data_IF_274864540478
#
_entry.id   IF_274864540478
#
_cell.length_a   1.000
_cell.length_b   1.000
_cell.length_c   1.000
_cell.angle_alpha   90.00
_cell.angle_beta   90.00
_cell.angle_gamma   90.00
#
_symmetry.space_group_name_H-M   'P 1'
#
loop_
_entity.id
_entity.type
_entity.pdbx_description
1 polymer ?
#
# COMPACT_ATOMS: atom_id res chain seq x y z
N UNK A 1 -9.28 -8.28 -3.89
CA UNK A 1 -7.91 -7.94 -3.85
C UNK A 1 -7.63 -6.28 -3.37
N UNK A 2 -7.05 -6.21 -2.21
CA UNK A 2 -6.56 -4.62 -1.97
C UNK A 2 -4.92 -4.32 -2.17
N UNK A 3 -4.57 -2.79 -2.60
CA UNK A 3 -3.51 -2.94 -3.36
C UNK A 3 -2.48 -1.79 -1.98
N UNK A 4 -3.34 -2.18 -0.41
CA UNK A 4 -2.53 -1.82 0.40
C UNK A 4 -2.88 -2.24 1.64
N UNK A 5 -1.86 -2.62 3.03
CA UNK A 5 -2.47 -2.94 3.92
C UNK A 5 -3.05 -1.83 5.18
N UNK A 6 -4.31 -1.44 5.37
CA UNK A 6 -4.07 0.18 6.34
C UNK A 6 -3.29 -0.45 7.82
N UNK A 7 -3.43 -1.82 8.07
CA UNK A 7 -2.99 -2.49 9.46
C UNK A 7 -1.61 -2.31 9.65
N UNK A 8 -0.50 -2.14 8.50
CA UNK A 8 0.20 -2.56 8.25
C UNK A 8 1.51 -2.13 9.82
N UNK A 9 2.02 -2.81 9.93
CA UNK A 9 2.57 -4.02 9.73
C UNK A 9 2.16 -5.20 10.45
N UNK A 10 1.15 -5.08 11.12
CA UNK A 10 0.12 -6.20 11.03
C UNK A 10 -1.10 -6.56 9.69
N UNK A 11 -1.27 -8.18 10.23
CA UNK A 11 -1.88 -8.81 8.81
C UNK A 11 -2.89 -8.09 8.43
N UNK A 12 -3.80 -7.89 7.71
CA UNK A 12 -5.03 -7.50 7.46
C UNK A 12 -6.25 -7.97 7.96
N UNK A 13 -6.87 -7.23 8.65
CA UNK A 13 -8.44 -8.13 9.55
C UNK A 13 -9.33 -6.67 8.63
N UNK A 14 -10.27 -7.60 8.75
CA UNK A 14 -11.42 -6.82 8.57
C UNK A 14 -12.35 -7.65 8.61
N UNK A 15 -13.87 -7.94 9.86
CA UNK A 15 -14.63 -8.38 10.98
C UNK A 15 -15.83 -8.62 9.89
N UNK A 16 -15.88 -7.75 9.10
CA UNK A 16 -17.26 -7.44 8.07
C UNK A 16 -16.86 -8.79 7.16
N UNK A 17 -16.08 -9.04 6.51
CA UNK A 17 -15.17 -9.99 5.96
C UNK A 17 -15.13 -11.56 6.61
N UNK A 18 -15.06 -11.29 7.63
CA UNK A 18 -15.09 -12.58 8.48
C UNK A 18 -16.49 -13.60 8.46
N UNK A 19 -16.28 -14.69 7.53
CA UNK A 19 -17.54 -15.68 7.71
C UNK A 19 -18.09 -15.29 5.95
N UNK A 20 -17.28 -14.31 5.17
CA UNK A 20 -18.30 -14.19 3.85
C UNK A 20 -16.64 -14.90 2.99
N UNK A 21 -15.88 -14.48 3.30
CA UNK A 21 -14.65 -15.04 2.36
C UNK A 21 -13.37 -15.46 3.31
N UNK A 22 -12.82 -16.29 2.25
CA UNK A 22 -11.51 -17.03 2.72
C UNK A 22 -10.39 -16.27 2.82
N UNK A 23 -10.14 -15.42 3.67
CA UNK A 23 -9.22 -13.95 3.54
C UNK A 23 -8.03 -14.62 3.16
N UNK A 24 -7.88 -16.09 3.55
CA UNK A 24 -6.34 -16.41 3.40
C UNK A 24 -5.80 -16.48 1.74
N UNK A 25 -7.28 -17.26 1.35
CA UNK A 25 -6.99 -17.98 -0.02
C UNK A 25 -7.70 -17.23 -1.36
N UNK A 26 -8.77 -16.28 -0.85
CA UNK A 26 -9.51 -15.52 -1.70
C UNK A 26 -9.03 -14.07 -1.81
N UNK A 27 -8.23 -13.38 -1.00
CA UNK A 27 -7.84 -12.27 -0.66
C UNK A 27 -6.58 -12.09 -0.91
N UNK A 28 -6.19 -11.40 -1.74
CA UNK A 28 -4.29 -10.72 -2.33
C UNK A 28 -4.47 -9.25 -1.31
N UNK A 29 -3.51 -9.01 -0.58
CA UNK A 29 -3.32 -7.67 -0.28
C UNK A 29 -1.83 -7.20 0.21
N UNK A 30 -1.83 -6.19 0.05
CA UNK A 30 -0.53 -5.72 -0.41
C UNK A 30 0.57 -6.23 -0.99
N UNK A 31 1.72 -6.70 -0.67
CA UNK A 31 2.79 -7.52 -1.46
C UNK A 31 2.28 -8.48 -2.26
N UNK A 32 1.24 -9.61 -1.68
CA UNK A 32 0.84 -10.71 -2.59
C UNK A 32 0.07 -10.19 -3.78
N UNK A 33 -0.85 -8.56 -3.68
CA UNK A 33 -1.47 -8.55 -4.69
C UNK A 33 -0.42 -7.74 -5.66
N UNK A 34 0.26 -7.28 -5.51
CA UNK A 34 0.78 -7.01 -6.32
C UNK A 34 2.32 -7.29 -7.06
N UNK A 35 2.54 -8.59 -5.99
CA UNK A 35 3.65 -9.33 -6.52
C UNK A 35 2.68 -10.68 -7.44
N UNK A 36 1.39 -10.57 -7.26
CA UNK A 36 0.67 -11.26 -8.09
C UNK A 36 1.03 -10.37 -9.87
N UNK A 37 0.70 -9.45 -9.50
CA UNK A 37 -0.07 -8.71 -11.04
C UNK A 37 1.71 -8.49 -11.68
N UNK A 38 2.76 -7.70 -11.03
CA UNK A 38 3.75 -7.48 -11.35
C UNK A 38 5.02 -8.56 -11.28
N UNK A 39 4.93 -10.40 -10.96
CA UNK A 39 5.85 -11.00 -10.18
C UNK A 39 7.04 -9.84 -8.87
N UNK A 40 7.39 -11.48 -9.06
CA UNK A 40 7.92 -11.22 -7.27
C UNK A 40 9.03 -9.97 -6.91
N UNK A 41 8.74 -9.19 -6.01
CA UNK A 41 9.26 -8.08 -5.73
C UNK A 41 8.75 -6.99 -5.98
N UNK A 42 7.54 -6.85 -6.94
CA UNK A 42 7.02 -5.74 -7.75
C UNK A 42 6.34 -4.41 -6.35
N UNK A 43 6.23 -5.32 -5.52
CA UNK A 43 5.72 -4.21 -4.18
C UNK A 43 6.37 -3.46 -3.62
N UNK A 44 7.59 -3.79 -3.41
CA UNK A 44 9.12 -3.21 -2.84
C UNK A 44 9.26 -2.46 -4.22
N UNK A 45 9.27 -2.63 -4.73
CA UNK A 45 9.59 -1.62 -6.18
C UNK A 45 8.65 -0.50 -6.19
N UNK A 46 7.64 -0.88 -5.91
CA UNK A 46 6.52 0.18 -6.29
C UNK A 46 7.33 1.03 -4.42
N UNK A 47 6.98 0.66 -3.59
CA UNK A 47 7.23 1.71 -2.56
C UNK A 47 8.79 1.97 -2.92
N UNK A 48 9.65 1.51 -3.10
CA UNK A 48 11.03 2.04 -3.21
C UNK A 48 10.68 3.60 -4.28
N UNK A 49 9.77 3.72 -5.36
CA UNK A 49 9.96 4.33 -6.28
C UNK A 49 8.83 5.44 -5.33
N UNK A 50 7.66 5.69 -4.69
CA UNK A 50 6.93 6.20 -3.87
C UNK A 50 7.56 6.74 -2.90
N UNK A 51 8.93 6.21 -2.12
CA UNK A 51 9.73 7.05 -1.44
C UNK A 51 10.73 7.71 -1.97
N UNK A 52 11.27 7.43 -3.31
CA UNK A 52 12.40 8.52 -4.19
C UNK A 52 11.66 9.70 -4.46
N UNK A 53 10.31 9.57 -5.00
CA UNK A 53 9.54 10.59 -5.88
C UNK A 53 9.04 11.08 -4.45
N UNK A 54 8.44 11.00 -3.57
CA UNK A 54 8.30 11.75 -2.05
C UNK A 54 9.40 12.51 -1.64
N UNK A 55 10.87 12.30 -1.43
CA UNK A 55 11.67 13.02 -1.32
C UNK A 55 11.92 14.02 -2.29
N UNK A 56 11.87 13.64 -3.33
CA UNK A 56 12.08 14.74 -4.42
C UNK A 56 11.44 16.07 -4.55
N UNK A 57 9.72 15.28 -3.99
CA UNK A 57 8.51 16.50 -4.07
C UNK A 57 8.48 16.92 -2.76
N UNK A 58 8.57 16.89 -1.66
CA UNK A 58 9.17 17.21 -0.44
C UNK A 58 8.80 19.05 -0.66
N UNK A 59 10.15 19.39 -1.17
CA UNK A 59 10.58 20.69 -1.09
C UNK A 59 9.12 21.46 -1.64
N UNK A 60 7.92 20.95 -2.96
CA UNK A 60 7.12 21.52 -3.91
C UNK A 60 5.66 21.41 -2.55
N UNK A 61 5.62 20.11 -1.88
CA UNK A 61 4.56 19.78 -1.26
C UNK A 61 4.74 20.60 -0.22
N UNK A 62 5.78 20.54 0.77
CA UNK A 62 6.01 22.09 1.73
C UNK A 62 5.48 23.35 1.66
N UNK A 63 6.26 23.93 0.42
CA UNK A 63 6.14 24.78 -0.33
C UNK A 63 4.27 25.31 -0.11
N UNK A 64 3.84 24.28 -1.09
CA UNK A 64 2.30 24.33 -1.38
C UNK A 64 1.41 24.46 0.16
N UNK A 65 2.28 23.57 0.96
CA UNK A 65 1.23 23.84 2.54
C UNK A 65 1.08 24.64 3.14
N UNK A 66 2.44 25.36 2.93
CA UNK A 66 3.05 26.49 3.45
C UNK A 66 1.70 27.61 3.39
N UNK A 67 1.12 27.76 2.17
CA UNK A 67 -0.19 29.15 2.37
C UNK A 67 -1.27 28.73 3.27
N UNK A 68 -1.67 27.47 3.92
CA UNK A 68 -2.48 26.85 4.59
C UNK A 68 -2.28 27.26 6.71
N UNK A 69 -0.99 27.63 6.63
CA UNK A 69 -0.42 28.22 8.22
C UNK A 69 -1.06 29.44 8.67
#
# INVERSE_FOLDING_TARGET
>A
AIPYNPYEPKPYERWTLKGMLDLDNELKVAEEFWDFLGGKGAYEELLNCFEKVGIELRPEIDRYFSKFK
#
